data_IF_164795712673
#
_entry.id   IF_164795712673
#
_cell.length_a   1.000
_cell.length_b   1.000
_cell.length_c   1.000
_cell.angle_alpha   90.00
_cell.angle_beta   90.00
_cell.angle_gamma   90.00
#
_symmetry.space_group_name_H-M   'P 1'
#
loop_
_entity.id
_entity.type
_entity.pdbx_description
1 polymer ?
#
# COMPACT_ATOMS: atom_id res chain seq x y z
N UNK A 1 10.90 -18.62 1.69
CA UNK A 1 10.20 -19.27 1.42
C UNK A 1 9.91 -21.17 1.84
N UNK A 2 10.93 -21.47 0.86
CA UNK A 2 10.45 -23.28 1.90
C UNK A 2 10.84 -23.72 3.08
N UNK A 3 11.68 -22.50 3.93
CA UNK A 3 11.64 -22.76 5.24
C UNK A 3 10.46 -22.59 6.40
N UNK A 4 9.48 -21.64 5.34
CA UNK A 4 8.56 -20.99 6.30
C UNK A 4 7.38 -22.21 5.58
N UNK A 5 7.82 -23.13 4.67
CA UNK A 5 6.51 -24.38 4.71
C UNK A 5 6.87 -25.16 5.23
N UNK A 6 8.33 -25.31 5.36
CA UNK A 6 8.83 -27.03 6.40
C UNK A 6 8.69 -26.76 7.71
N UNK A 7 8.10 -25.49 8.53
CA UNK A 7 7.72 -25.27 10.06
C UNK A 7 7.14 -23.58 10.14
N UNK A 8 5.49 -23.91 9.43
CA UNK A 8 4.79 -22.71 9.41
C UNK A 8 4.56 -21.65 10.69
N UNK A 9 5.05 -22.35 12.03
CA UNK A 9 4.46 -21.94 12.91
C UNK A 9 3.31 -22.10 13.56
N UNK A 10 2.52 -21.15 14.30
CA UNK A 10 1.05 -20.87 14.41
C UNK A 10 0.24 -20.07 13.23
N UNK A 11 -0.53 -20.25 12.84
CA UNK A 11 -1.43 -19.35 11.36
C UNK A 11 -1.70 -18.13 12.03
N UNK A 12 -1.31 -17.21 11.03
CA UNK A 12 -1.24 -15.85 11.41
C UNK A 12 -2.64 -15.54 11.52
N UNK A 13 -3.78 -15.98 11.29
CA UNK A 13 -4.96 -15.74 11.66
C UNK A 13 -5.50 -16.34 13.17
N UNK A 14 -4.63 -17.27 13.37
CA UNK A 14 -5.16 -17.74 15.18
C UNK A 14 -3.94 -16.76 16.04
N UNK A 15 -3.69 -15.54 15.74
CA UNK A 15 -2.76 -14.70 16.47
C UNK A 15 -3.47 -13.15 16.54
N UNK A 16 -3.36 -12.53 17.78
CA UNK A 16 -3.57 -11.01 17.64
C UNK A 16 -2.97 -10.70 16.45
N UNK A 17 -3.21 -9.62 16.01
CA UNK A 17 -2.91 -8.24 15.37
C UNK A 17 -1.07 -8.27 15.41
N UNK A 18 -0.74 -7.58 16.76
CA UNK A 18 0.55 -7.84 17.32
C UNK A 18 1.57 -8.49 17.09
N UNK A 19 0.73 -9.76 17.22
CA UNK A 19 1.76 -10.68 17.34
C UNK A 19 2.12 -11.33 15.54
N UNK A 20 0.85 -11.06 14.85
CA UNK A 20 1.17 -11.40 13.72
C UNK A 20 2.15 -10.35 12.81
N UNK A 21 2.18 -9.21 13.48
CA UNK A 21 2.99 -7.98 13.15
C UNK A 21 4.50 -8.36 13.40
N UNK A 22 4.65 -9.27 14.48
CA UNK A 22 6.20 -9.19 15.12
C UNK A 22 6.61 -9.97 13.94
N UNK A 23 5.39 -11.65 13.57
CA UNK A 23 6.41 -12.39 12.68
C UNK A 23 6.67 -12.02 11.11
N UNK A 24 6.00 -10.95 10.86
CA UNK A 24 6.59 -10.13 9.64
C UNK A 24 7.47 -9.30 9.88
N UNK A 25 7.84 -8.45 10.63
CA UNK A 25 9.07 -7.77 10.98
C UNK A 25 10.42 -8.65 11.08
N UNK A 26 9.60 -9.90 12.48
CA UNK A 26 11.16 -10.26 12.81
C UNK A 26 11.28 -10.99 11.00
N UNK A 27 10.90 -11.48 10.37
CA UNK A 27 11.46 -12.08 9.30
C UNK A 27 12.18 -11.30 8.07
N UNK A 28 11.99 -9.98 7.67
CA UNK A 28 12.12 -8.86 7.29
C UNK A 28 13.86 -8.70 7.98
N UNK A 29 13.51 -8.23 9.57
CA UNK A 29 14.77 -7.87 10.35
C UNK A 29 15.80 -8.85 10.33
N UNK A 30 15.76 -9.98 9.96
CA UNK A 30 17.16 -10.92 9.29
C UNK A 30 17.21 -11.16 8.02
N UNK A 31 16.84 -10.20 7.70
CA UNK A 31 17.65 -10.21 6.13
C UNK A 31 18.92 -9.78 6.33
N UNK A 32 19.89 -11.35 5.77
CA UNK A 32 21.51 -10.54 4.89
C UNK A 32 21.46 -9.71 4.01
N UNK A 33 20.68 -8.68 3.42
CA UNK A 33 20.47 -8.44 2.28
C UNK A 33 20.71 -7.02 2.62
N UNK A 34 21.79 -6.12 2.47
CA UNK A 34 22.29 -4.95 2.39
C UNK A 34 21.11 -3.73 2.23
N UNK A 35 20.86 -3.19 2.79
CA UNK A 35 19.40 -1.95 2.09
C UNK A 35 20.79 -1.07 0.89
N UNK A 36 20.31 -0.38 0.13
CA UNK A 36 20.77 0.26 -1.42
C UNK A 36 20.78 1.73 0.00
N UNK A 37 22.26 3.21 0.04
CA UNK A 37 22.18 4.26 0.60
C UNK A 37 21.11 5.24 -0.49
N UNK A 38 20.81 5.48 0.64
CA UNK A 38 19.58 6.74 0.55
C UNK A 38 19.16 7.75 1.67
N UNK A 39 18.62 8.78 1.50
CA UNK A 39 18.26 9.93 2.33
C UNK A 39 16.54 9.77 3.03
N UNK A 40 16.19 9.69 4.04
CA UNK A 40 15.35 8.99 4.90
C UNK A 40 14.76 10.03 5.88
N UNK A 41 13.36 10.52 4.96
CA UNK A 41 12.90 11.19 5.93
C UNK A 41 11.27 11.26 6.45
N UNK A 42 10.84 11.23 7.86
CA UNK A 42 9.19 10.89 8.25
C UNK A 42 8.84 12.31 8.81
N UNK A 43 7.77 12.64 8.32
CA UNK A 43 6.81 13.29 8.84
C UNK A 43 5.26 13.52 8.59
N UNK A 44 4.69 13.87 9.57
CA UNK A 44 3.10 14.06 9.27
C UNK A 44 3.07 15.15 8.73
N UNK A 45 1.99 14.61 7.75
CA UNK A 45 1.14 15.72 7.35
C UNK A 45 -0.42 15.68 7.18
N UNK A 46 -0.97 16.71 6.85
CA UNK A 46 -2.57 16.90 7.47
C UNK A 46 -3.15 17.24 5.75
N UNK A 47 -3.69 16.20 5.11
CA UNK A 47 -4.65 17.06 4.11
C UNK A 47 -6.21 16.17 4.07
N UNK A 48 -6.91 16.83 2.71
CA UNK A 48 -8.30 16.18 2.63
C UNK A 48 -9.20 16.80 3.00
N UNK A 49 -10.83 16.03 3.09
CA UNK A 49 -11.90 16.79 3.22
C UNK A 49 -11.99 16.88 4.45
N UNK A 50 -11.71 16.37 5.53
CA UNK A 50 -11.53 15.69 7.17
C UNK A 50 -10.33 16.29 7.91
N UNK A 51 -9.64 17.35 7.32
CA UNK A 51 -8.19 16.69 7.52
C UNK A 51 -7.68 15.73 7.95
N UNK A 52 -7.63 14.72 7.21
CA UNK A 52 -6.64 13.43 7.65
C UNK A 52 -5.34 14.23 8.08
N UNK A 53 -4.99 13.48 9.17
CA UNK A 53 -3.38 12.76 9.71
C UNK A 53 -2.55 12.16 9.53
N UNK A 54 -1.66 11.79 8.23
CA UNK A 54 -1.19 11.05 8.01
C UNK A 54 0.16 11.21 8.10
N UNK A 55 1.18 9.85 8.51
CA UNK A 55 2.86 10.05 8.50
C UNK A 55 3.28 9.25 6.86
N UNK A 56 4.03 9.93 6.76
CA UNK A 56 4.86 9.74 5.45
C UNK A 56 6.49 10.00 5.35
N UNK A 57 6.77 8.50 4.82
CA UNK A 57 8.30 8.49 4.86
C UNK A 57 8.74 9.07 3.77
N UNK A 58 9.57 10.09 3.66
CA UNK A 58 10.10 10.52 1.97
C UNK A 58 11.63 9.37 1.87
N UNK A 59 11.47 9.10 1.02
CA UNK A 59 12.70 8.46 0.25
C UNK A 59 13.43 8.71 -0.69
N UNK A 60 14.51 9.04 -1.03
CA UNK A 60 15.03 10.08 -2.26
C UNK A 60 16.18 9.09 -1.95
N UNK A 61 17.19 8.81 -3.64
CA UNK A 61 18.65 8.51 -4.05
C UNK A 61 19.32 9.67 -3.27
N UNK A 62 20.41 9.00 -2.45
CA UNK A 62 21.57 9.78 -1.80
C UNK A 62 21.73 10.85 -2.76
N UNK A 63 22.23 12.24 -2.22
CA UNK A 63 23.00 13.32 -2.81
C UNK A 63 22.01 14.02 -3.54
N UNK A 64 20.57 13.67 -3.64
CA UNK A 64 19.77 14.19 -4.46
C UNK A 64 18.53 15.25 -4.17
N UNK A 65 18.85 15.76 -2.80
CA UNK A 65 18.06 16.82 -2.08
C UNK A 65 18.05 18.21 -2.75
N UNK A 66 18.74 18.35 -3.49
CA UNK A 66 18.78 19.79 -4.37
C UNK A 66 18.07 19.20 -5.79
N UNK A 67 17.44 18.19 -6.01
CA UNK A 67 17.07 17.67 -7.49
C UNK A 67 15.26 17.88 -7.38
N UNK A 68 15.36 18.12 -8.28
CA UNK A 68 13.15 17.87 -8.32
C UNK A 68 13.30 16.91 -9.07
N UNK A 69 12.44 15.57 -8.51
CA UNK A 69 12.84 14.69 -8.57
C UNK A 69 11.17 14.48 -9.21
N UNK A 70 10.54 13.21 -10.53
CA UNK A 70 9.34 12.49 -10.14
C UNK A 70 8.83 11.68 -8.72
N UNK A 71 8.05 11.87 -8.40
CA UNK A 71 7.26 11.12 -7.32
C UNK A 71 6.76 9.78 -7.33
N UNK A 72 6.43 8.81 -6.57
CA UNK A 72 5.67 7.84 -6.29
C UNK A 72 5.31 8.20 -4.85
N UNK A 73 4.01 8.06 -4.93
CA UNK A 73 3.11 7.63 -3.94
C UNK A 73 3.58 5.68 -3.50
N UNK A 74 4.08 5.39 -2.31
CA UNK A 74 3.97 3.89 -2.47
C UNK A 74 3.03 3.67 -1.42
N UNK A 75 2.23 2.60 -1.25
CA UNK A 75 1.44 1.95 -0.30
C UNK A 75 1.70 0.63 -0.28
N UNK A 76 1.63 0.03 1.15
CA UNK A 76 2.35 -1.11 1.36
C UNK A 76 1.04 -1.97 1.59
N UNK A 77 1.81 -3.24 1.20
CA UNK A 77 1.06 -4.65 1.54
C UNK A 77 1.16 -5.39 2.52
N UNK A 78 0.32 -6.53 3.18
CA UNK A 78 0.56 -6.84 4.41
C UNK A 78 -0.70 -6.85 5.24
N UNK A 79 -1.82 -6.94 3.81
CA UNK A 79 -3.25 -7.64 4.65
C UNK A 79 -4.05 -6.13 5.35
N UNK A 80 -3.51 -5.30 5.15
CA UNK A 80 -4.29 -3.87 6.18
C UNK A 80 -3.77 -3.88 7.43
N UNK A 81 -3.18 -5.00 7.98
CA UNK A 81 -3.16 -5.44 8.99
C UNK A 81 -1.61 -5.77 9.48
N UNK A 82 -0.78 -6.01 8.67
CA UNK A 82 0.46 -6.12 8.52
C UNK A 82 1.44 -5.05 8.33
N UNK A 83 2.75 -5.19 8.18
CA UNK A 83 3.79 -4.38 7.13
C UNK A 83 3.72 -3.00 8.18
N UNK A 84 4.55 -2.17 7.36
CA UNK A 84 5.02 -0.63 7.72
C UNK A 84 6.59 -0.55 6.50
N UNK A 85 7.09 0.26 7.22
CA UNK A 85 8.26 1.39 6.11
C UNK A 85 9.35 0.14 6.39
N UNK A 86 9.80 -0.39 7.61
CA UNK A 86 10.70 -1.07 8.30
C UNK A 86 10.59 -2.59 7.17
N UNK A 87 9.55 -3.08 6.95
CA UNK A 87 9.07 -4.54 6.37
C UNK A 87 9.62 -4.03 5.24
N UNK A 88 9.27 -3.05 4.16
CA UNK A 88 9.46 -2.29 3.06
C UNK A 88 10.41 -1.40 2.41
N UNK A 89 11.04 -1.27 3.39
CA UNK A 89 12.09 -0.14 3.08
C UNK A 89 13.53 -0.58 2.22
N UNK A 90 13.74 -2.12 2.19
CA UNK A 90 15.17 -2.21 1.37
C UNK A 90 14.02 -2.13 -0.47
N UNK A 91 13.14 -2.29 -0.48
CA UNK A 91 12.08 -2.65 -1.58
C UNK A 91 11.98 -0.96 -2.34
N UNK A 92 11.48 0.05 -1.38
CA UNK A 92 11.60 1.62 -1.37
C UNK A 92 12.57 2.09 -1.87
N UNK A 93 13.65 1.51 -1.42
CA UNK A 93 15.44 2.17 -1.39
C UNK A 93 15.79 1.98 -2.59
N UNK A 94 15.66 0.27 -3.29
CA UNK A 94 15.94 -0.06 -4.34
C UNK A 94 15.49 0.78 -5.91
N UNK A 95 13.96 0.97 -5.52
CA UNK A 95 12.97 1.73 -6.43
C UNK A 95 13.49 3.07 -6.54
N UNK A 96 13.73 3.78 -5.48
CA UNK A 96 14.33 5.31 -5.47
C UNK A 96 15.44 5.00 -6.06
N UNK A 97 16.30 4.56 -5.89
CA UNK A 97 17.72 4.81 -6.68
C UNK A 97 17.68 3.85 -8.26
N UNK A 98 16.95 2.70 -8.27
CA UNK A 98 17.28 2.32 -9.79
C UNK A 98 15.93 3.59 -10.36
N UNK A 99 15.12 3.66 -10.61
CA UNK A 99 14.57 4.49 -11.07
C UNK A 99 14.43 6.15 -10.95
N UNK A 100 15.80 6.98 -10.57
CA UNK A 100 16.08 8.08 -10.18
C UNK A 100 14.81 8.72 -9.44
N UNK A 101 13.54 8.23 -8.65
CA UNK A 101 12.45 8.91 -8.21
C UNK A 101 12.78 9.49 -6.77
N UNK A 102 11.88 9.98 -6.44
CA UNK A 102 11.58 10.25 -4.59
C UNK A 102 10.13 9.59 -4.42
N UNK A 103 10.31 8.77 -3.54
CA UNK A 103 9.09 7.82 -2.79
C UNK A 103 8.45 8.44 -1.50
N UNK A 104 7.32 8.53 -1.92
CA UNK A 104 6.75 9.18 -0.32
C UNK A 104 5.74 7.99 -0.18
N UNK A 105 6.43 7.11 0.89
CA UNK A 105 5.68 6.12 1.72
C UNK A 105 5.04 6.30 2.41
N UNK A 106 3.23 5.70 2.16
CA UNK A 106 2.07 6.03 3.29
C UNK A 106 2.58 5.10 4.15
N UNK A 107 2.27 5.72 5.58
CA UNK A 107 2.42 5.49 6.80
C UNK A 107 1.21 5.16 7.47
N UNK A 108 -0.07 4.64 6.38
CA UNK A 108 -1.48 4.25 7.11
C UNK A 108 -1.50 4.09 8.30
N UNK A 109 -2.85 4.01 9.23
CA UNK A 109 -2.96 3.31 10.21
C UNK A 109 -3.35 1.89 9.82
N UNK A 110 -3.15 0.68 10.34
CA UNK A 110 -3.54 -0.63 10.25
C UNK A 110 -4.90 -1.25 11.07
N UNK A 111 -5.05 -1.75 10.17
CA UNK A 111 -6.42 -2.52 10.73
C UNK A 111 -5.96 -3.50 11.90
N UNK A 112 -7.05 -3.71 13.04
CA UNK A 112 -8.41 -3.43 13.07
C UNK A 112 -8.06 -2.23 13.94
N UNK A 113 -7.71 -1.28 14.29
CA UNK A 113 -7.19 -0.25 14.69
C UNK A 113 -8.11 1.18 13.81
N UNK A 114 -8.00 0.53 12.94
CA UNK A 114 -8.87 1.53 11.79
C UNK A 114 -9.31 0.98 10.65
N UNK A 115 -9.89 0.84 10.42
CA UNK A 115 -11.47 -0.26 9.20
C UNK A 115 -11.43 0.91 8.39
N UNK A 116 -11.83 0.10 6.91
CA UNK A 116 -12.05 1.22 6.00
C UNK A 116 -13.03 1.94 6.18
N UNK A 117 -13.20 3.16 5.92
CA UNK A 117 -12.15 3.24 4.86
C UNK A 117 -11.04 4.59 5.13
N UNK A 118 -10.59 4.31 6.40
CA UNK A 118 -9.50 5.19 7.28
C UNK A 118 -7.94 5.34 6.55
N UNK A 119 -7.60 4.03 6.34
CA UNK A 119 -6.37 3.80 5.29
C UNK A 119 -6.47 4.42 4.08
N UNK A 120 -7.85 4.39 3.21
CA UNK A 120 -7.93 5.11 1.75
C UNK A 120 -7.77 6.37 1.65
N UNK A 121 -8.37 6.81 2.83
CA UNK A 121 -8.42 8.23 2.64
C UNK A 121 -6.92 8.84 3.32
N UNK A 122 -6.24 8.27 4.13
CA UNK A 122 -4.47 8.79 4.56
C UNK A 122 -3.95 8.64 3.41
N UNK A 123 -4.10 7.64 2.67
CA UNK A 123 -3.18 7.72 1.35
C UNK A 123 -3.95 8.79 0.01
N UNK A 124 -5.30 8.85 0.26
CA UNK A 124 -5.71 10.00 -0.83
C UNK A 124 -5.24 11.51 -0.20
N UNK A 125 -4.93 11.55 1.18
CA UNK A 125 -4.46 12.86 2.16
C UNK A 125 -3.55 12.87 1.35
N UNK A 126 -2.36 12.00 1.53
CA UNK A 126 -0.94 11.99 1.01
C UNK A 126 -0.51 12.65 0.03
N UNK A 127 -1.41 11.70 -0.98
CA UNK A 127 -1.24 12.38 -2.33
C UNK A 127 -1.64 13.55 -2.79
N UNK A 128 -2.70 13.72 -2.22
CA UNK A 128 -3.06 15.40 -2.58
C UNK A 128 -2.00 16.46 -1.39
N UNK A 129 -1.77 16.11 -0.55
CA UNK A 129 -0.93 16.92 0.42
C UNK A 129 0.51 16.78 -0.74
N UNK A 130 0.85 15.88 -1.42
CA UNK A 130 2.08 15.90 -2.19
C UNK A 130 2.13 16.68 -3.88
N UNK A 131 0.65 16.67 -4.31
CA UNK A 131 0.25 17.23 -5.13
C UNK A 131 0.32 18.80 -5.39
N UNK A 132 0.11 19.02 -4.40
CA UNK A 132 0.20 20.57 -3.90
C UNK A 132 1.19 21.06 -3.24
N UNK A 133 1.71 20.34 -2.11
CA UNK A 133 3.51 20.90 -1.91
C UNK A 133 4.70 20.22 -2.31
N UNK A 134 4.50 19.54 -3.19
CA UNK A 134 5.69 19.09 -4.06
C UNK A 134 7.00 19.57 -3.86
N UNK A 135 6.99 21.22 -4.22
CA UNK A 135 7.95 21.62 -4.42
C UNK A 135 8.77 21.72 -2.76
N UNK A 136 7.89 21.82 -1.63
CA UNK A 136 8.56 21.76 -0.09
C UNK A 136 9.64 20.55 0.15
N UNK A 137 9.70 19.47 -0.41
CA UNK A 137 9.96 18.05 -0.59
C UNK A 137 11.18 17.82 -2.27
N UNK A 138 10.96 19.23 -2.88
CA UNK A 138 11.92 19.28 -4.17
C UNK A 138 11.44 18.17 -4.53
N UNK A 139 10.18 17.76 -5.38
CA UNK A 139 9.38 17.13 -6.05
C UNK A 139 8.66 17.49 -7.10
N UNK A 140 8.76 17.12 -8.67
CA UNK A 140 7.73 17.44 -9.92
C UNK A 140 6.23 16.64 -9.67
N UNK A 141 5.40 17.45 -8.26
CA UNK A 141 4.14 16.75 -8.58
C UNK A 141 3.21 16.39 -9.96
N UNK A 142 4.19 17.23 -11.11
CA UNK A 142 3.42 16.69 -12.70
C UNK A 142 3.41 15.31 -13.46
N UNK A 143 4.85 14.67 -12.62
CA UNK A 143 4.97 13.56 -12.38
C UNK A 143 4.75 12.51 -11.44
N UNK A 144 3.59 12.67 -11.11
CA UNK A 144 2.98 11.40 -9.80
C UNK A 144 2.40 10.31 -10.18
N UNK A 145 3.03 9.66 -10.21
CA UNK A 145 2.84 8.44 -9.90
C UNK A 145 2.24 7.66 -8.63
N UNK A 146 1.38 6.15 -8.49
CA UNK A 146 1.12 5.54 -7.52
C UNK A 146 1.42 4.17 -7.31
N UNK A 147 2.01 3.27 -6.42
CA UNK A 147 2.69 2.47 -6.86
C UNK A 147 2.01 1.63 -5.43
N UNK A 148 1.53 0.27 -5.46
CA UNK A 148 1.47 -0.77 -4.50
C UNK A 148 1.83 -2.06 -4.28
N UNK A 149 1.78 -2.81 -3.68
CA UNK A 149 1.68 -4.13 -3.72
C UNK A 149 0.45 -4.94 -2.75
N UNK A 150 0.35 -6.07 -3.17
CA UNK A 150 -0.98 -6.99 -2.33
C UNK A 150 -2.03 -5.92 -2.53
N UNK A 151 -2.38 -5.63 -1.19
CA UNK A 151 -3.62 -5.33 -0.30
C UNK A 151 -3.23 -3.15 -0.73
N UNK A 152 -1.84 -3.13 -0.69
CA UNK A 152 -1.40 -1.42 -0.82
C UNK A 152 -1.74 -1.46 -2.93
N UNK A 153 -1.56 -2.54 -3.46
CA UNK A 153 -1.99 -2.38 -4.88
C UNK A 153 -3.80 -2.00 -5.45
N UNK A 154 -4.03 -2.76 -4.03
CA UNK A 154 -5.94 -2.36 -4.07
C UNK A 154 -5.74 -1.19 -3.83
N UNK A 155 -5.49 -0.39 -2.28
CA UNK A 155 -5.38 0.71 -2.08
C UNK A 155 -4.76 2.11 -3.40
N UNK A 156 -4.04 1.31 -3.68
CA UNK A 156 -3.49 2.01 -5.18
C UNK A 156 -4.76 2.28 -6.14
N UNK A 157 -5.50 0.87 -6.49
CA UNK A 157 -6.59 1.12 -7.58
C UNK A 157 -7.38 2.10 -6.62
N UNK A 158 -7.88 1.67 -5.70
CA UNK A 158 -9.14 2.71 -4.94
C UNK A 158 -8.73 3.70 -5.39
N UNK A 159 -7.57 4.56 -5.06
CA UNK A 159 -7.10 5.83 -4.62
C UNK A 159 -7.61 5.83 -6.06
N UNK A 160 -6.90 5.74 -7.07
CA UNK A 160 -7.06 6.27 -8.96
C UNK A 160 -8.74 6.27 -8.73
N UNK A 161 -9.66 5.00 -8.00
CA UNK A 161 -10.91 5.67 -8.61
C UNK A 161 -11.63 6.99 -7.64
N UNK A 162 -11.02 6.99 -6.49
CA UNK A 162 -11.12 8.12 -5.45
C UNK A 162 -10.90 9.41 -6.05
N UNK A 163 -9.44 9.47 -6.61
CA UNK A 163 -9.38 10.34 -7.58
C UNK A 163 -9.95 11.65 -8.24
N UNK A 164 -10.39 10.56 -9.68
CA UNK A 164 -11.10 10.27 -10.51
C UNK A 164 -12.45 11.09 -9.79
N UNK A 165 -13.08 10.29 -8.63
CA UNK A 165 -14.71 10.83 -8.24
C UNK A 165 -14.14 12.04 -7.93
N UNK A 166 -13.45 12.50 -6.91
CA UNK A 166 -13.32 13.50 -6.32
C UNK A 166 -12.75 14.56 -7.03
N UNK A 167 -12.53 14.72 -8.37
CA UNK A 167 -11.98 15.85 -9.21
C UNK A 167 -10.35 16.28 -8.46
N UNK A 168 -9.51 15.46 -7.71
CA UNK A 168 -8.21 15.38 -7.37
C UNK A 168 -7.25 15.18 -8.02
N UNK A 169 -6.38 14.99 -7.35
CA UNK A 169 -4.74 14.93 -8.19
C UNK A 169 -4.91 14.43 -9.45
N UNK A 170 -3.82 15.29 -10.23
CA UNK A 170 -3.88 14.44 -11.21
C UNK A 170 -2.58 13.17 -11.08
N UNK A 171 -2.75 11.87 -10.98
CA UNK A 171 -2.21 10.76 -10.74
C UNK A 171 -1.63 10.28 -12.94
N UNK A 172 -0.58 9.86 -12.87
CA UNK A 172 0.42 9.96 -14.35
C UNK A 172 0.50 8.41 -14.46
N UNK A 173 0.46 7.44 -13.85
CA UNK A 173 0.68 6.05 -13.58
C UNK A 173 0.47 5.29 -12.31
N UNK A 174 -0.49 4.48 -12.60
CA UNK A 174 -0.46 3.66 -11.36
C UNK A 174 0.50 2.18 -11.68
N UNK A 175 1.56 1.85 -10.64
CA UNK A 175 1.57 0.25 -10.32
C UNK A 175 1.10 -0.58 -9.20
N UNK A 176 0.46 -1.69 -10.36
CA UNK A 176 -0.39 -2.48 -9.20
C UNK A 176 0.71 -4.29 -9.11
N UNK A 177 1.26 -4.58 -8.09
CA UNK A 177 2.07 -5.65 -7.62
C UNK A 177 0.92 -6.62 -7.11
N UNK A 178 0.69 -7.96 -7.96
CA UNK A 178 -0.39 -8.65 -7.56
C UNK A 178 -1.95 -8.29 -6.41
N UNK A 179 -2.13 -7.13 -7.31
CA UNK A 179 -3.17 -6.63 -5.98
C UNK A 179 -4.06 -7.52 -5.71
N UNK A 180 -4.70 -6.98 -4.54
CA UNK A 180 -5.89 -7.94 -3.92
C UNK A 180 -7.14 -6.77 -4.93
N UNK A 181 -8.04 -7.46 -5.45
CA UNK A 181 -8.91 -6.79 -6.36
C UNK A 181 -10.55 -7.34 -6.04
N UNK A 182 -10.49 -8.21 -5.53
CA UNK A 182 -11.98 -9.03 -4.79
C UNK A 182 -12.22 -9.32 -3.78
N UNK A 183 -13.41 -9.68 -2.49
CA UNK A 183 -13.53 -9.90 -1.63
C UNK A 183 -14.12 -11.43 -1.77
N UNK A 184 -13.81 -11.96 -3.14
CA UNK A 184 -15.02 -13.15 -3.46
C UNK A 184 -13.69 -13.95 -2.96
N UNK A 185 -13.71 -15.16 -1.97
CA UNK A 185 -13.24 -16.10 -2.21
C UNK A 185 -13.45 -17.62 -2.24
N UNK A 186 -14.48 -17.56 -3.16
CA UNK A 186 -14.92 -18.96 -4.20
C UNK A 186 -14.06 -18.62 -5.77
N UNK A 187 -13.03 -18.25 -5.68
CA UNK A 187 -12.51 -18.33 -7.37
C UNK A 187 -11.67 -19.77 -7.04
N UNK A 188 -11.28 -19.84 -8.15
CA UNK A 188 -10.67 -21.28 -8.69
C UNK A 188 -8.83 -21.74 -8.08
N UNK A 189 -8.44 -20.14 -8.06
CA UNK A 189 -6.57 -20.05 -7.53
C UNK A 189 -7.36 -19.84 -6.20
N UNK A 190 -7.80 -19.56 -5.39
CA UNK A 190 -8.37 -19.43 -3.86
C UNK A 190 -8.46 -21.20 -3.48
N UNK A 191 -9.52 -21.89 -4.22
CA UNK A 191 -9.51 -23.30 -3.74
C UNK A 191 -8.45 -23.86 -3.88
N UNK A 192 -7.36 -23.63 -5.07
CA UNK A 192 -6.85 -24.45 -5.20
C UNK A 192 -5.08 -24.34 -4.47
N UNK A 193 -5.43 -22.87 -3.83
CA UNK A 193 -3.83 -22.60 -3.50
C UNK A 193 -4.16 -22.31 -1.81
N UNK A 194 -5.55 -22.78 -1.20
CA UNK A 194 -6.38 -22.25 -0.04
C UNK A 194 -5.01 -22.97 1.39
N UNK A 195 -4.29 -24.20 0.97
CA UNK A 195 -3.16 -24.50 2.28
C UNK A 195 -1.82 -25.01 1.30
N UNK A 196 -1.11 -24.98 2.36
CA UNK A 196 0.30 -25.84 1.71
C UNK A 196 1.57 -24.49 1.11
N UNK A 197 0.65 -22.79 1.55
CA UNK A 197 1.09 -22.06 0.91
C UNK A 197 1.11 -20.70 2.14
N UNK A 198 2.23 -19.50 2.40
CA UNK A 198 2.19 -18.80 3.59
C UNK A 198 1.37 -17.48 3.44
N UNK A 199 0.66 -17.65 2.71
CA UNK A 199 -0.73 -17.08 2.10
C UNK A 199 -2.05 -18.01 2.20
N UNK A 200 -2.96 -18.16 3.31
CA UNK A 200 -3.98 -19.14 2.62
C UNK A 200 -5.25 -18.52 2.65
N UNK A 201 -6.28 -19.13 2.25
CA UNK A 201 -7.19 -18.93 2.20
C UNK A 201 -8.12 -18.13 3.74
N UNK A 202 -7.89 -18.83 4.46
CA UNK A 202 -8.28 -18.09 5.64
C UNK A 202 -7.94 -17.23 6.18
N UNK A 203 -6.53 -16.88 6.20
CA UNK A 203 -6.01 -15.94 6.21
C UNK A 203 -6.54 -14.58 5.70
N UNK A 204 -6.55 -14.68 4.08
CA UNK A 204 -7.32 -13.93 3.57
C UNK A 204 -8.57 -13.44 4.00
N UNK A 205 -9.29 -14.20 4.40
CA UNK A 205 -10.57 -13.76 5.16
C UNK A 205 -10.36 -13.43 6.44
N UNK A 206 -9.60 -13.51 7.63
CA UNK A 206 -9.05 -13.37 8.73
C UNK A 206 -8.76 -11.40 8.39
N UNK A 207 -7.81 -11.20 7.08
CA UNK A 207 -7.66 -9.67 6.93
C UNK A 207 -8.96 -8.89 6.49
N UNK A 208 -9.51 -9.60 5.28
CA UNK A 208 -10.66 -8.92 5.03
C UNK A 208 -11.45 -8.67 6.26
N UNK A 209 -11.90 -9.46 7.52
CA UNK A 209 -12.46 -9.75 8.27
C UNK A 209 -12.03 -7.96 9.16
N UNK A 210 -10.35 -8.08 9.64
CA UNK A 210 -10.19 -6.96 10.54
C UNK A 210 -10.36 -5.64 9.61
N UNK A 211 -10.46 -5.15 8.22
CA UNK A 211 -10.39 -4.33 7.07
C UNK A 211 -11.89 -3.75 7.28
N UNK A 212 -12.61 -4.59 6.57
CA UNK A 212 -14.33 -4.44 6.94
C UNK A 212 -15.03 -5.64 6.85
N UNK A 213 -15.74 -6.19 8.33
CA UNK A 213 -16.69 -7.27 8.05
C UNK A 213 -17.55 -6.69 7.62
N UNK A 214 -18.08 -5.93 6.93
CA UNK A 214 -19.48 -5.05 6.37
C UNK A 214 -19.35 -6.00 4.94
N UNK A 215 -20.01 -6.75 4.46
CA UNK A 215 -20.35 -7.24 3.33
C UNK A 215 -20.58 -6.67 2.16
N UNK A 216 -21.75 -5.25 2.52
CA UNK A 216 -22.04 -4.37 1.43
C UNK A 216 -21.00 -3.75 1.13
N UNK A 217 -20.10 -3.48 2.22
CA UNK A 217 -19.00 -2.74 1.90
C UNK A 217 -17.53 -3.29 0.73
N UNK A 218 -17.95 -4.47 1.02
CA UNK A 218 -16.91 -5.23 0.54
C UNK A 218 -17.33 -5.49 -1.25
N UNK A 219 -18.45 -5.03 -1.75
CA UNK A 219 -18.74 -4.73 -2.89
C UNK A 219 -18.64 -3.42 -3.52
N UNK A 220 -18.30 -2.20 -2.77
CA UNK A 220 -17.70 -0.75 -2.94
C UNK A 220 -16.81 -1.18 -4.47
N UNK A 221 -16.69 -0.61 -4.91
CA UNK A 221 -15.41 -0.30 -6.25
C UNK A 221 -14.01 0.23 -5.48
N UNK A 222 -14.11 0.89 -4.45
CA UNK A 222 -13.51 1.46 -3.44
C UNK A 222 -12.46 -0.06 -2.71
N UNK A 223 -13.43 -0.46 -2.33
CA UNK A 223 -12.72 -1.53 -1.21
C UNK A 223 -12.20 -2.86 -2.24
N UNK A 224 -13.12 -3.16 -3.43
CA UNK A 224 -13.21 -3.79 -4.65
C UNK A 224 -13.51 -3.87 -6.01
N UNK A 225 -11.81 -3.21 -6.21
CA UNK A 225 -11.44 -2.43 -7.72
C UNK A 225 -12.14 -3.27 -8.63
N UNK A 226 -12.48 -4.33 -8.83
CA UNK A 226 -12.69 -5.54 -9.93
C UNK A 226 -14.61 -5.39 -9.93
N UNK A 227 -15.44 -4.60 -9.04
CA UNK A 227 -16.30 -4.26 -8.81
C UNK A 227 -16.92 -3.24 -9.79
N UNK A 228 -15.79 -2.28 -10.30
CA UNK A 228 -15.96 -1.13 -11.09
C UNK A 228 -16.57 -1.07 -12.05
N UNK A 229 -17.62 -0.58 -12.90
CA UNK A 229 -18.26 0.12 -14.12
C UNK A 229 -17.11 0.24 -14.76
N UNK A 230 -17.27 -0.51 -15.91
CA UNK A 230 -16.25 0.14 -16.99
C UNK A 230 -16.55 1.71 -17.40
N UNK A 231 -17.19 2.68 -16.71
CA UNK A 231 -17.40 3.65 -17.05
C UNK A 231 -16.65 4.42 -15.52
N UNK A 232 -16.35 3.90 -14.59
CA UNK A 232 -15.78 4.28 -13.21
C UNK A 232 -14.05 3.56 -13.61
N UNK A 233 -13.40 3.18 -14.80
CA UNK A 233 -12.58 3.00 -14.94
C UNK A 233 -12.09 3.61 -15.92
N UNK A 234 -12.49 3.89 -16.81
CA UNK A 234 -12.12 4.85 -18.39
C UNK A 234 -11.99 6.12 -17.66
N UNK A 235 -10.40 6.43 -18.26
CA UNK A 235 -9.93 7.57 -18.31
C UNK A 235 -9.14 7.47 -16.94
N UNK A 236 -8.90 6.54 -15.98
CA UNK A 236 -7.83 6.17 -15.31
C UNK A 236 -6.36 6.23 -15.34
N UNK A 237 -5.56 6.47 -15.10
CA UNK A 237 -4.20 6.09 -15.45
C UNK A 237 -3.86 5.09 -16.08
N UNK A 238 -2.42 5.10 -16.77
CA UNK A 238 -2.44 3.54 -17.53
C UNK A 238 -2.18 3.02 -16.89
N UNK A 239 -1.58 1.23 -16.76
CA UNK A 239 -0.57 0.77 -15.55
C UNK A 239 -0.22 -0.44 -16.26
#
# INVERSE_FOLDING_TARGET
MKKLQENPGEPIYNLSPDKARAVLSGLQANSPVQKPPTDVETRTVTNGPKSEEVSITIVRPQNTGKEVLPVVIYIHGGGWVLGGFDAHERLVREIANKANIAIVFVNYTLSPEAKYPVALEQAYAATRWVAQNGQSINVDSSRLAVVGDSVGGNLAAALTLLAKERKGPSIKLHVLFYPVTDANFETPSYIKYEQGYWLTREAMKWFWNNYTSNQTKRTEPTVSPLQASIDQLKGLPPH
#
